data_IF_886989516716
#
_entry.id   IF_886989516716
#
_cell.length_a   1.000
_cell.length_b   1.000
_cell.length_c   1.000
_cell.angle_alpha   90.00
_cell.angle_beta   90.00
_cell.angle_gamma   90.00
#
_symmetry.space_group_name_H-M   'P 1'
#
loop_
_entity.id
_entity.type
_entity.pdbx_description
1 polymer ?
#
# COMPACT_ATOMS: atom_id res chain seq x y z
N UNK A 1 22.85 -33.72 13.98
CA UNK A 1 21.37 -33.43 15.08
C UNK A 1 20.68 -32.70 13.74
N UNK A 2 19.64 -33.48 13.51
CA UNK A 2 18.22 -32.57 12.93
C UNK A 2 17.45 -31.89 13.96
N UNK A 3 16.92 -30.69 13.73
CA UNK A 3 15.92 -29.84 14.36
C UNK A 3 14.62 -30.69 14.24
N UNK A 4 14.15 -31.13 14.78
CA UNK A 4 13.08 -31.43 15.21
C UNK A 4 12.08 -30.28 15.49
N UNK A 5 10.98 -29.78 14.84
CA UNK A 5 10.32 -28.36 14.79
C UNK A 5 8.76 -29.04 15.29
N UNK A 6 8.46 -29.29 16.65
CA UNK A 6 7.24 -29.49 17.00
C UNK A 6 5.71 -28.36 16.35
N UNK A 7 5.30 -28.37 16.00
CA UNK A 7 4.04 -28.03 14.87
C UNK A 7 2.92 -28.15 16.05
N UNK A 8 2.78 -27.46 16.75
CA UNK A 8 1.51 -27.54 17.63
C UNK A 8 0.83 -26.77 17.56
N UNK A 9 -0.79 -26.99 16.85
CA UNK A 9 -1.76 -26.18 16.71
C UNK A 9 -2.15 -25.58 17.82
N UNK A 10 -2.35 -24.16 18.06
CA UNK A 10 -2.70 -23.16 18.99
C UNK A 10 -3.94 -23.13 18.40
N UNK A 11 -5.05 -23.78 19.44
CA UNK A 11 -6.18 -22.96 19.41
C UNK A 11 -6.50 -21.40 19.13
N UNK A 12 -7.37 -21.32 17.89
CA UNK A 12 -7.81 -19.86 17.89
C UNK A 12 -7.19 -19.09 16.53
N UNK A 13 -6.52 -19.79 15.74
CA UNK A 13 -5.22 -19.71 14.47
C UNK A 13 -6.49 -19.78 12.90
N UNK A 14 -7.67 -20.26 12.82
CA UNK A 14 -8.17 -20.36 12.11
C UNK A 14 -8.45 -18.53 11.67
N UNK A 15 -7.76 -18.33 12.04
CA UNK A 15 -7.73 -16.49 11.02
C UNK A 15 -7.57 -16.82 9.28
N UNK A 16 -8.81 -16.37 8.90
CA UNK A 16 -9.45 -16.53 7.69
C UNK A 16 -8.49 -15.16 6.80
N UNK A 17 -7.47 -15.33 6.34
CA UNK A 17 -6.67 -14.61 5.64
C UNK A 17 -7.28 -13.15 4.52
N UNK A 18 -7.45 -12.07 4.87
CA UNK A 18 -7.88 -11.10 4.13
C UNK A 18 -7.47 -11.85 2.81
N UNK A 19 -8.17 -11.68 1.51
CA UNK A 19 -8.07 -12.26 -0.17
C UNK A 19 -7.46 -11.36 -0.47
N UNK A 20 -5.95 -11.68 -0.75
CA UNK A 20 -4.72 -10.37 -1.46
C UNK A 20 -5.64 -10.21 -2.79
N UNK A 21 -6.08 -8.63 -2.91
CA UNK A 21 -6.47 -8.31 -4.62
C UNK A 21 -5.08 -9.10 -5.38
N UNK A 22 -5.95 -9.06 -6.58
CA UNK A 22 -4.78 -9.12 -7.74
C UNK A 22 -4.09 -7.72 -8.48
N UNK A 23 -3.35 -7.60 -8.89
CA UNK A 23 -2.55 -6.74 -9.68
C UNK A 23 -3.11 -5.51 -10.15
N UNK A 24 -4.15 -6.08 -11.11
CA UNK A 24 -5.19 -5.11 -11.52
C UNK A 24 -6.17 -4.38 -11.13
N UNK A 25 -6.69 -4.72 -10.10
CA UNK A 25 -7.46 -4.14 -8.98
C UNK A 25 -6.71 -3.10 -7.64
N UNK A 26 -5.64 -3.15 -7.62
CA UNK A 26 -5.01 -2.30 -6.67
C UNK A 26 -4.67 -0.91 -7.81
N UNK A 27 -5.52 0.23 -7.11
CA UNK A 27 -4.97 1.36 -7.92
C UNK A 27 -4.01 2.23 -7.18
N UNK A 28 -2.98 2.13 -8.48
CA UNK A 28 -2.19 2.86 -7.74
C UNK A 28 -1.81 4.32 -7.82
N UNK A 29 -2.89 5.03 -6.70
CA UNK A 29 -2.89 6.17 -7.28
C UNK A 29 -1.78 7.15 -6.70
N UNK A 30 -0.99 6.76 -5.57
CA UNK A 30 0.18 7.38 -4.92
C UNK A 30 1.64 7.45 -5.75
N UNK A 31 1.71 8.29 -7.25
CA UNK A 31 2.75 8.51 -8.23
C UNK A 31 3.79 9.46 -7.17
N UNK A 32 5.34 8.76 -7.30
CA UNK A 32 6.04 9.92 -7.17
C UNK A 32 6.31 10.47 -8.13
N UNK A 33 6.29 12.07 -7.82
CA UNK A 33 6.59 13.40 -8.44
C UNK A 33 7.80 14.19 -8.55
N UNK A 34 9.31 12.80 -8.57
CA UNK A 34 10.40 12.64 -8.50
C UNK A 34 10.22 12.91 -10.34
N UNK A 35 11.44 13.79 -10.31
CA UNK A 35 11.87 13.61 -12.02
C UNK A 35 12.60 12.27 -12.27
N UNK A 36 12.52 11.52 -13.62
CA UNK A 36 12.91 10.62 -13.55
C UNK A 36 11.94 9.03 -12.88
N UNK A 37 11.29 9.55 -11.78
CA UNK A 37 10.29 8.34 -11.20
C UNK A 37 8.89 8.19 -11.89
N UNK A 38 9.12 6.98 -12.72
CA UNK A 38 7.50 6.69 -12.94
C UNK A 38 6.89 5.76 -12.06
N UNK A 39 7.26 5.38 -10.79
CA UNK A 39 6.73 4.43 -9.85
C UNK A 39 5.19 5.11 -9.02
N UNK A 40 4.79 3.99 -9.39
CA UNK A 40 3.45 4.79 -8.57
C UNK A 40 2.94 3.17 -7.42
N UNK A 41 2.07 3.80 -6.37
CA UNK A 41 2.15 3.22 -5.43
C UNK A 41 0.65 3.16 -5.07
N UNK A 42 -0.34 2.11 -4.00
CA UNK A 42 -1.35 2.37 -3.84
C UNK A 42 -1.86 2.68 -2.02
N UNK A 43 -0.70 2.55 -1.76
CA UNK A 43 -0.61 3.30 0.09
C UNK A 43 -0.06 4.87 0.17
N UNK A 44 0.02 5.68 0.47
CA UNK A 44 0.85 6.95 1.08
C UNK A 44 2.45 5.74 1.73
N UNK A 45 1.99 4.95 2.53
CA UNK A 45 3.12 4.46 2.98
C UNK A 45 4.40 4.03 2.10
N UNK A 46 3.94 3.35 0.95
CA UNK A 46 4.74 2.77 -0.03
C UNK A 46 5.31 3.71 -0.56
N UNK A 47 4.75 4.55 -0.91
CA UNK A 47 4.81 6.11 -1.58
C UNK A 47 6.12 6.68 -1.17
N UNK A 48 6.00 7.06 0.49
CA UNK A 48 7.19 7.40 1.51
C UNK A 48 8.08 7.04 1.64
N UNK A 49 8.03 5.02 2.01
CA UNK A 49 8.75 4.41 1.91
C UNK A 49 10.21 4.45 0.50
N UNK A 50 9.23 4.74 -0.64
CA UNK A 50 10.32 4.38 -1.57
C UNK A 50 11.18 6.23 -1.81
N UNK A 51 9.69 7.20 -1.80
CA UNK A 51 10.54 8.67 -1.46
C UNK A 51 12.14 8.79 -0.56
N UNK A 52 11.71 8.00 0.42
CA UNK A 52 13.31 7.96 2.01
C UNK A 52 14.11 6.84 0.85
N UNK A 53 13.62 5.98 0.66
CA UNK A 53 14.65 4.88 -0.11
C UNK A 53 15.36 5.66 -1.12
N UNK A 54 14.72 5.95 -2.34
CA UNK A 54 15.45 6.65 -3.50
C UNK A 54 16.19 8.34 -3.18
N UNK A 55 15.93 8.54 -2.06
CA UNK A 55 16.45 9.86 -1.82
C UNK A 55 15.35 11.18 -2.94
N UNK A 56 13.79 10.85 -3.35
CA UNK A 56 13.56 11.49 -3.89
C UNK A 56 12.66 13.02 -3.23
N UNK A 57 13.71 13.02 -2.00
CA UNK A 57 13.51 14.20 -1.18
C UNK A 57 12.29 14.00 0.06
N UNK A 58 11.86 15.07 0.31
CA UNK A 58 11.23 14.95 1.78
C UNK A 58 10.04 13.99 1.77
N UNK A 59 9.56 13.08 2.98
CA UNK A 59 8.68 12.55 3.22
C UNK A 59 7.29 13.25 2.94
N UNK A 60 6.32 12.76 1.76
CA UNK A 60 5.40 13.39 1.11
C UNK A 60 4.44 13.15 2.69
N UNK A 61 3.43 14.52 2.92
CA UNK A 61 2.88 14.83 4.21
C UNK A 61 1.18 14.39 3.42
N UNK A 62 0.34 13.39 4.72
CA UNK A 62 -1.18 13.23 4.40
C UNK A 62 -1.74 14.47 3.91
N UNK A 63 -1.44 15.95 4.29
CA UNK A 63 -2.14 16.80 4.43
C UNK A 63 -2.28 17.14 2.36
N UNK A 64 -1.12 16.82 1.36
CA UNK A 64 -0.84 16.70 0.04
C UNK A 64 -1.57 15.99 -0.58
N UNK A 65 -2.69 14.90 -0.09
CA UNK A 65 -3.51 13.79 -0.55
C UNK A 65 -4.85 14.13 0.28
N UNK A 66 -5.23 15.15 0.89
CA UNK A 66 -6.31 15.26 1.61
C UNK A 66 -7.12 15.48 0.20
N UNK A 67 -7.06 16.46 -0.61
CA UNK A 67 -8.05 16.77 -1.90
C UNK A 67 -8.40 15.20 -2.82
N UNK A 68 -6.93 15.05 -3.20
CA UNK A 68 -6.77 13.82 -3.82
C UNK A 68 -7.55 12.48 -2.99
N UNK A 69 -7.32 12.29 -1.67
CA UNK A 69 -8.66 11.42 -1.79
C UNK A 69 -10.05 11.99 -1.24
N UNK A 70 -10.44 13.24 -1.04
CA UNK A 70 -12.33 13.39 -1.15
C UNK A 70 -12.44 13.05 -3.09
N UNK A 71 -11.21 13.59 -3.81
CA UNK A 71 -11.69 13.14 -5.31
C UNK A 71 -12.35 12.20 -5.33
N UNK A 72 -11.23 10.90 -5.05
CA UNK A 72 -11.66 9.58 -5.32
C UNK A 72 -12.61 9.07 -4.41
N UNK A 73 -12.93 9.82 -3.52
CA UNK A 73 -14.12 9.00 -2.94
C UNK A 73 -15.48 9.54 -3.82
N UNK A 74 -15.46 11.21 -4.21
CA UNK A 74 -15.89 11.46 -4.79
C UNK A 74 -16.67 10.57 -6.17
N UNK A 75 -15.52 10.19 -6.92
CA UNK A 75 -15.50 9.28 -8.10
C UNK A 75 -15.63 7.97 -7.87
N UNK A 76 -15.62 7.17 -7.00
CA UNK A 76 -15.98 6.21 -6.55
C UNK A 76 -17.45 6.00 -5.92
N UNK A 77 -18.01 7.31 -5.76
CA UNK A 77 -19.42 7.30 -5.69
C UNK A 77 -20.36 7.50 -6.62
N UNK A 78 -19.37 8.23 -7.48
CA UNK A 78 -20.43 8.64 -8.80
C UNK A 78 -19.89 7.24 -9.80
N UNK A 79 -19.42 6.74 -10.17
CA UNK A 79 -18.88 4.99 -10.30
C UNK A 79 -19.55 4.06 -10.45
N UNK A 80 -20.64 4.73 -9.30
CA UNK A 80 -21.10 3.48 -8.81
C UNK A 80 -22.89 3.40 -8.99
#
# INVERSE_FOLDING_TARGET
SQKVFSFVPLPGLNQKKRPRRKFHEVERLYQCNFQDCTKSYGTLNHLNAHVSMQRHGPKRQPSEFKELRKMWRKQKRDNK
#
